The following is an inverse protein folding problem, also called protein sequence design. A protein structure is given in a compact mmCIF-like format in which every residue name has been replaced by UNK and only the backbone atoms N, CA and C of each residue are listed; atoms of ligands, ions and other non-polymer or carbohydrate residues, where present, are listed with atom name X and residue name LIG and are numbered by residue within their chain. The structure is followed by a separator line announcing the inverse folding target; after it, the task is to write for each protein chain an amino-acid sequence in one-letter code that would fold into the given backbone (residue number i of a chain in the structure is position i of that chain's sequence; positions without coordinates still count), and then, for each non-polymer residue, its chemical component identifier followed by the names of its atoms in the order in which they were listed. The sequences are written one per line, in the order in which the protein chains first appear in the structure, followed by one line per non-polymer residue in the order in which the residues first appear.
data_IF_954415360092
#
_entry.id   IF_954415360092
#
_cell.length_a   1.000
_cell.length_b   1.000
_cell.length_c   1.000
_cell.angle_alpha   90.00
_cell.angle_beta   90.00
_cell.angle_gamma   90.00
#
_symmetry.space_group_name_H-M   'P 1'
#
loop_
_entity.id
_entity.type
_entity.pdbx_description
1 polymer ?
#
# COMPACT_ATOMS: atom_id res chain seq x y z
N UNK A 1 4.54 8.64 9.71
CA UNK A 1 4.63 7.81 9.24
C UNK A 1 5.85 6.31 8.59
N UNK A 2 5.73 5.71 8.46
CA UNK A 2 6.78 4.04 8.46
C UNK A 2 6.06 3.91 6.79
N UNK A 3 7.35 2.96 7.18
CA UNK A 3 7.28 1.76 6.18
C UNK A 3 7.33 0.70 7.27
N UNK A 4 6.68 -0.21 7.35
CA UNK A 4 6.79 -1.31 8.02
C UNK A 4 6.88 -2.51 7.46
N UNK A 5 7.16 -3.63 8.20
CA UNK A 5 7.29 -4.98 7.63
C UNK A 5 6.48 -6.16 8.20
N UNK A 6 5.74 -7.06 7.59
CA UNK A 6 5.15 -8.24 8.25
C UNK A 6 5.65 -9.20 7.60
N UNK A 7 6.26 -9.76 8.34
CA UNK A 7 7.02 -11.33 8.00
C UNK A 7 6.47 -12.66 8.58
N UNK A 8 6.37 -13.51 8.24
CA UNK A 8 5.44 -14.45 9.03
C UNK A 8 6.17 -15.71 7.65
N UNK A 9 5.71 -16.92 8.51
CA UNK A 9 6.35 -18.24 7.35
C UNK A 9 5.08 -18.78 6.78
N UNK A 10 4.67 -19.07 5.22
CA UNK A 10 4.08 -19.57 4.15
C UNK A 10 2.72 -20.17 5.18
N UNK A 11 1.88 -19.93 4.71
CA UNK A 11 0.50 -19.77 5.67
C UNK A 11 0.22 -19.37 6.93
N UNK A 12 1.19 -19.05 7.51
CA UNK A 12 0.86 -18.13 8.74
C UNK A 12 -0.15 -16.81 9.29
N UNK A 13 -0.80 -16.51 7.90
CA UNK A 13 -1.94 -15.80 7.78
C UNK A 13 -1.20 -14.01 7.86
N UNK A 14 -0.06 -14.06 7.48
CA UNK A 14 0.39 -12.23 7.59
C UNK A 14 -1.21 -11.67 6.56
N UNK A 15 -1.25 -11.97 5.31
CA UNK A 15 -2.04 -11.51 4.46
C UNK A 15 -3.30 -11.28 5.31
N UNK A 16 -3.70 -11.52 6.39
CA UNK A 16 -5.23 -11.47 6.75
C UNK A 16 -4.69 -10.80 8.02
N UNK A 17 -3.30 -10.41 8.54
CA UNK A 17 -3.39 -9.78 9.76
C UNK A 17 -3.44 -8.39 9.08
N UNK A 18 -2.62 -8.19 8.24
CA UNK A 18 -2.27 -7.06 7.29
C UNK A 18 -3.87 -6.40 7.24
N UNK A 19 -4.55 -7.44 6.29
CA UNK A 19 -6.17 -6.98 6.15
C UNK A 19 -7.10 -6.60 7.34
N UNK A 20 -6.52 -7.32 8.30
CA UNK A 20 -7.55 -7.19 9.67
C UNK A 20 -6.84 -5.75 10.28
N UNK A 21 -5.72 -5.66 10.63
CA UNK A 21 -5.22 -4.68 11.34
C UNK A 21 -4.78 -3.41 10.80
N UNK A 22 -4.23 -3.76 9.55
CA UNK A 22 -3.93 -2.26 8.67
C UNK A 22 -4.99 -1.65 8.04
N UNK A 23 -5.50 -2.12 6.90
CA UNK A 23 -6.33 -1.83 6.15
C UNK A 23 -7.94 -1.91 6.02
N UNK A 24 -8.07 -2.17 7.26
CA UNK A 24 -9.19 -2.70 7.55
C UNK A 24 -9.49 -0.90 8.26
N UNK A 25 -8.67 -1.11 9.51
CA UNK A 25 -8.77 0.69 10.09
C UNK A 25 -8.91 1.60 9.62
N UNK A 26 -7.85 1.56 8.49
CA UNK A 26 -7.34 2.91 7.41
C UNK A 26 -8.78 2.91 6.60
N UNK A 27 -9.20 1.86 6.23
CA UNK A 27 -10.49 2.81 5.28
C UNK A 27 -11.75 2.84 5.95
N UNK A 28 -11.82 2.42 7.62
CA UNK A 28 -12.56 3.55 8.64
C UNK A 28 -12.55 4.90 8.75
N UNK A 29 -10.78 4.95 8.34
CA UNK A 29 -10.34 6.86 8.70
C UNK A 29 -10.45 7.13 7.48
N UNK A 30 -11.36 6.75 6.71
CA UNK A 30 -11.62 7.56 5.45
C UNK A 30 -9.67 7.74 4.26
N UNK A 31 -8.97 6.67 4.61
CA UNK A 31 -7.67 6.67 3.87
C UNK A 31 -8.38 5.59 2.08
N UNK A 32 -7.81 6.23 1.46
CA UNK A 32 -7.50 5.21 0.09
C UNK A 32 -6.15 4.03 0.51
N UNK A 33 -6.88 3.22 0.11
CA UNK A 33 -5.25 2.34 0.33
C UNK A 33 -5.32 1.42 -0.93
N UNK A 34 -3.64 0.97 -1.45
CA UNK A 34 -3.48 0.61 -2.57
C UNK A 34 -3.04 -0.97 -1.99
N UNK A 35 -3.27 -2.22 -2.42
CA UNK A 35 -2.55 -3.42 -2.32
C UNK A 35 -2.44 -3.94 -3.37
N UNK A 36 -1.96 -5.29 -3.65
CA UNK A 36 -1.83 -6.57 -4.22
C UNK A 36 -2.40 -7.36 -3.78
N UNK A 37 -2.58 -7.50 -2.71
CA UNK A 37 -3.11 -8.71 -1.47
C UNK A 37 -3.99 -9.43 -2.77
N UNK A 38 -3.80 -11.38 -2.66
CA UNK A 38 -4.24 -11.75 -3.38
C UNK A 38 -5.86 -12.22 -2.83
N UNK A 39 -7.28 -11.82 -3.51
CA UNK A 39 -8.13 -12.34 -3.01
C UNK A 39 -8.84 -11.15 -2.24
N UNK A 40 -8.26 -9.89 -1.91
CA UNK A 40 -8.82 -8.62 -1.43
C UNK A 40 -10.10 -8.35 -1.87
N UNK A 41 -11.05 -7.74 -1.34
CA UNK A 41 -12.52 -7.77 -1.75
C UNK A 41 -12.73 -6.60 -1.50
N UNK A 42 -12.87 -5.58 -1.94
CA UNK A 42 -13.49 -3.93 -1.51
C UNK A 42 -14.22 -3.81 -0.99
N UNK A 43 -15.58 -4.37 -1.79
CA UNK A 43 -16.54 -4.55 -1.45
C UNK A 43 -16.90 -5.25 0.19
N UNK A 44 -16.66 -6.58 0.35
CA UNK A 44 -16.44 -6.96 1.44
C UNK A 44 -15.78 -5.70 2.73
N UNK A 45 -15.15 -5.43 2.53
CA UNK A 45 -14.41 -3.95 3.63
C UNK A 45 -15.21 -3.45 3.74
N UNK A 46 -15.85 -2.70 2.61
CA UNK A 46 -16.63 -1.84 2.76
C UNK A 46 -17.98 -2.25 3.31
N UNK A 47 -18.16 -3.50 3.41
CA UNK A 47 -19.51 -3.66 4.51
C UNK A 47 -18.97 -3.89 5.66
N UNK A 48 -17.74 -4.27 5.80
CA UNK A 48 -17.42 -4.96 6.95
C UNK A 48 -17.77 -3.35 8.26
N UNK A 49 -17.06 -2.36 7.35
CA UNK A 49 -16.84 -1.02 7.75
C UNK A 49 -18.16 -0.48 8.07
N UNK A 50 -18.60 -0.57 7.48
CA UNK A 50 -20.16 -0.06 7.75
C UNK A 50 -20.95 -0.79 9.11
N UNK A 51 -20.69 -2.15 8.95
CA UNK A 51 -21.20 -2.70 9.89
C UNK A 51 -20.95 -2.57 11.69
N UNK A 52 -19.36 -1.91 11.30
CA UNK A 52 -18.27 -2.27 12.40
C UNK A 52 -17.82 -0.74 13.31
N UNK A 53 -18.47 0.29 12.37
CA UNK A 53 -17.39 1.40 12.42
C UNK A 53 -18.87 2.74 12.40
N UNK A 54 -19.43 2.93 13.52
CA UNK A 54 -20.37 4.54 13.39
C UNK A 54 -19.70 5.46 12.98
N UNK A 55 -20.30 6.22 11.69
CA UNK A 55 -20.12 7.58 11.32
C UNK A 55 -18.75 7.36 10.71
N UNK A 56 -18.27 6.33 10.16
CA UNK A 56 -17.19 6.62 9.73
C UNK A 56 -17.31 6.75 7.91
N UNK A 57 -16.62 7.25 7.51
CA UNK A 57 -16.05 8.48 5.93
C UNK A 57 -15.20 7.05 5.82
N UNK A 58 -15.79 6.04 4.84
CA UNK A 58 -15.17 5.31 4.42
C UNK A 58 -14.19 5.61 3.28
N UNK A 59 -13.14 5.48 3.57
CA UNK A 59 -12.21 5.04 2.15
C UNK A 59 -12.37 4.29 1.21
N UNK A 60 -11.28 4.42 -0.30
CA UNK A 60 -11.30 3.72 -1.20
C UNK A 60 -10.06 2.47 -1.49
N UNK A 61 -10.43 1.28 -1.40
CA UNK A 61 -9.55 -0.08 -2.01
C UNK A 61 -9.21 -0.17 -3.27
N UNK A 62 -8.10 -0.13 -3.70
CA UNK A 62 -7.55 -0.23 -4.94
C UNK A 62 -6.76 -1.48 -5.01
N UNK A 63 -7.08 -2.82 -5.60
CA UNK A 63 -6.48 -3.64 -6.30
C UNK A 63 -5.14 -3.68 -7.14
N UNK A 64 -4.35 -4.09 -6.83
CA UNK A 64 -3.54 -3.63 -8.10
C UNK A 64 -2.85 -5.12 -8.38
N UNK A 65 -2.44 -5.53 -10.01
CA UNK A 65 -1.11 -6.83 -10.10
C UNK A 65 0.09 -6.38 -9.00
N UNK A 66 1.25 -7.73 -9.34
CA UNK A 66 2.00 -7.54 -9.19
C UNK A 66 3.06 -6.56 -10.51
N UNK A 67 2.68 -7.14 -11.35
CA UNK A 67 2.86 -5.94 -12.73
C UNK A 67 3.20 -4.90 -12.79
N UNK A 68 1.90 -4.27 -12.03
CA UNK A 68 1.16 -2.76 -12.03
C UNK A 68 2.58 -2.35 -10.75
N UNK A 69 2.62 -3.27 -9.80
CA UNK A 69 3.33 -2.43 -8.70
C UNK A 69 4.64 -2.67 -8.72
N UNK A 70 5.43 -3.15 -9.72
CA UNK A 70 7.20 -3.01 -10.78
C UNK A 70 6.81 -2.14 -11.78
N UNK A 71 5.91 -1.49 -12.06
CA UNK A 71 6.24 -0.25 -13.04
C UNK A 71 6.89 0.94 -12.18
N UNK A 72 7.40 1.61 -13.06
CA UNK A 72 7.75 2.59 -12.41
C UNK A 72 7.22 4.30 -11.95
N UNK A 73 6.01 3.76 -12.66
CA UNK A 73 4.96 5.23 -12.12
C UNK A 73 4.27 4.60 -10.71
N UNK A 74 4.39 3.20 -10.63
CA UNK A 74 3.59 3.05 -9.85
C UNK A 74 3.37 3.91 -8.20
N UNK A 75 4.68 4.25 -7.73
CA UNK A 75 4.57 5.34 -6.49
C UNK A 75 4.58 6.61 -6.73
N UNK A 76 4.13 7.38 -6.37
CA UNK A 76 4.34 9.31 -6.55
C UNK A 76 5.95 9.32 -6.63
N UNK A 77 6.16 10.25 -7.24
CA UNK A 77 7.74 10.59 -7.48
C UNK A 77 7.97 12.57 -7.81
N UNK A 78 8.77 12.64 -7.19
CA UNK A 78 9.01 13.98 -7.71
C UNK A 78 8.59 14.47 -8.65
N UNK A 79 7.71 15.34 -8.96
CA UNK A 79 7.32 16.53 -10.46
C UNK A 79 6.67 15.41 -11.30
N UNK A 80 5.66 14.19 -10.73
CA UNK A 80 5.49 13.48 -11.83
C UNK A 80 3.94 14.25 -12.17
N UNK A 81 3.44 14.80 -11.30
CA UNK A 81 2.32 16.06 -11.79
C UNK A 81 2.68 17.11 -12.47
N UNK A 82 3.92 17.50 -12.34
CA UNK A 82 4.21 18.61 -13.34
C UNK A 82 4.58 18.53 -14.91
N UNK A 83 4.91 16.91 -14.86
CA UNK A 83 5.64 16.31 -15.96
C UNK A 83 4.24 15.74 -16.91
N UNK A 84 3.04 15.83 -15.72
CA UNK A 84 1.91 15.04 -16.83
C UNK A 84 1.95 13.85 -16.41
N UNK A 85 2.30 13.22 -15.91
CA UNK A 85 2.43 11.52 -15.31
C UNK A 85 1.63 11.12 -14.34
N UNK A 86 0.56 10.73 -14.41
CA UNK A 86 -0.28 9.62 -13.37
C UNK A 86 0.70 8.33 -12.80
N UNK A 87 0.78 8.46 -11.64
CA UNK A 87 1.26 7.22 -10.98
C UNK A 87 -0.30 7.00 -10.28
N UNK A 88 0.04 5.52 -9.97
CA UNK A 88 -1.01 4.18 -9.76
C UNK A 88 -1.43 4.96 -7.57
N UNK A 89 -0.09 4.90 -7.44
CA UNK A 89 0.28 5.73 -6.07
C UNK A 89 -0.11 7.26 -5.52
N UNK A 90 -0.69 7.76 -4.98
CA UNK A 90 -1.23 9.87 -4.64
C UNK A 90 -0.56 9.61 -3.13
N UNK A 91 -0.39 10.62 -3.15
CA UNK A 91 0.41 11.54 -1.80
C UNK A 91 -0.81 11.06 -1.14
N UNK A 92 -0.39 10.69 0.08
CA UNK A 92 -0.99 10.13 1.46
C UNK A 92 -1.83 8.71 1.66
N UNK A 93 -1.25 8.05 0.52
CA UNK A 93 -1.68 6.76 0.21
C UNK A 93 -1.49 5.53 1.29
N UNK A 94 -2.13 5.27 1.57
CA UNK A 94 -1.45 3.51 2.44
C UNK A 94 -1.50 2.82 1.35
N UNK A 95 0.13 1.98 1.31
CA UNK A 95 0.29 0.75 -0.04
C UNK A 95 0.62 -0.13 0.68
N UNK A 96 0.02 -1.57 0.69
CA UNK A 96 0.16 -2.22 1.16
C UNK A 96 0.90 -3.77 -0.34
N UNK A 97 1.98 -4.12 0.16
CA UNK A 97 2.48 -4.74 -1.01
C UNK A 97 2.96 -6.10 -0.13
N UNK A 98 2.09 -7.32 -0.76
CA UNK A 98 2.15 -8.27 -0.33
C UNK A 98 3.45 -9.29 -1.37
N UNK A 99 4.16 -10.39 -0.34
CA UNK A 99 5.03 -10.89 -1.18
C UNK A 99 6.34 -9.79 -2.04
N UNK A 100 6.59 -8.75 -1.39
CA UNK A 100 7.41 -7.88 -1.81
C UNK A 100 8.69 -8.54 -2.38
N UNK A 101 9.24 -9.62 -2.01
CA UNK A 101 10.11 -10.59 -2.37
C UNK A 101 10.05 -10.94 -4.05
N UNK A 102 9.43 -11.22 -4.34
CA UNK A 102 8.58 -11.65 -5.75
C UNK A 102 8.97 -10.20 -6.70
N UNK A 103 8.70 -9.17 -6.19
CA UNK A 103 8.80 -7.80 -6.67
C UNK A 103 9.58 -7.25 -6.94
N UNK A 104 10.86 -7.27 -5.99
CA UNK A 104 11.77 -6.68 -5.47
C UNK A 104 13.11 -7.12 -5.00
N UNK A 105 13.36 -8.89 -6.34
CA UNK A 105 14.20 -9.35 -6.05
C UNK A 105 15.08 -9.60 -5.53
N UNK A 106 15.87 -8.12 -5.76
CA UNK A 106 17.21 -7.67 -5.79
C UNK A 106 17.36 -5.97 -5.97
N UNK A 107 18.15 -5.30 -5.60
CA UNK A 107 18.05 -3.74 -5.84
C UNK A 107 18.40 -3.27 -7.47
N UNK A 108 19.20 -4.10 -7.93
CA UNK A 108 18.98 -3.94 -9.18
C UNK A 108 18.10 -3.96 -9.99
N UNK A 109 17.32 -4.54 -9.91
CA UNK A 109 15.83 -4.85 -10.18
C UNK A 109 14.71 -4.10 -10.16
N UNK A 110 15.05 -3.10 -8.76
CA UNK A 110 14.00 -2.03 -8.13
C UNK A 110 14.04 -0.81 -9.25
N UNK A 111 13.21 -0.16 -9.83
CA UNK A 111 13.10 1.33 -10.22
C UNK A 111 13.54 2.11 -9.63
N UNK A 112 14.40 3.31 -10.67
CA UNK A 112 14.55 4.30 -9.89
C UNK A 112 13.75 5.24 -8.85
N UNK A 113 12.43 5.48 -9.60
CA UNK A 113 11.37 5.98 -9.08
C UNK A 113 10.91 5.14 -7.19
N UNK A 114 11.20 4.01 -7.77
CA UNK A 114 10.78 3.23 -6.54
C UNK A 114 11.82 3.78 -5.04
N UNK A 115 13.27 3.52 -5.64
CA UNK A 115 14.12 4.41 -4.86
C UNK A 115 13.99 5.02 -4.24
N UNK A 116 13.66 6.33 -5.20
CA UNK A 116 13.14 7.32 -4.78
C UNK A 116 12.23 7.93 -3.44
N UNK A 117 11.04 6.49 -3.89
CA UNK A 117 9.63 6.85 -2.99
C UNK A 117 10.30 6.39 -1.47
N UNK A 118 11.07 5.56 -1.61
CA UNK A 118 11.29 4.74 -0.46
C UNK A 118 12.04 5.61 0.52
N UNK A 119 13.24 6.35 -0.16
CA UNK A 119 14.22 7.63 0.27
C UNK A 119 13.01 8.93 1.12
N UNK A 120 11.86 9.19 0.29
CA UNK A 120 11.41 10.27 0.73
C UNK A 120 9.90 10.19 0.72
N UNK A 121 9.50 9.03 1.02
CA UNK A 121 7.87 8.73 1.54
C UNK A 121 6.93 9.86 1.72
N UNK A 122 8.01 10.28 2.78
CA UNK A 122 7.42 11.39 3.61
C UNK A 122 6.46 12.88 3.59
N UNK A 123 7.59 12.90 2.01
CA UNK A 123 6.81 14.36 1.47
C UNK A 123 5.60 14.32 0.58
N UNK A 124 5.54 12.85 0.58
CA UNK A 124 4.24 12.61 -0.66
C UNK A 124 3.00 13.09 0.59
N UNK A 125 2.13 13.96 0.61
CA UNK A 125 1.45 14.25 1.41
C UNK A 125 -0.25 14.74 1.09
N UNK A 126 -1.09 14.17 1.56
CA UNK A 126 -2.35 14.57 1.07
C UNK A 126 -2.61 15.85 1.05
N UNK A 127 -2.98 16.53 0.06
CA UNK A 127 -3.60 17.59 0.15
C UNK A 127 -4.12 18.61 1.25
N UNK A 128 -5.37 17.65 1.34
CA UNK A 128 -6.53 18.02 2.27
C UNK A 128 -6.08 17.79 3.50
N UNK A 129 -5.67 16.48 3.60
CA UNK A 129 -5.74 15.87 5.41
C UNK A 129 -3.96 16.07 5.74
N UNK A 130 -3.20 16.48 5.25
CA UNK A 130 -1.44 16.38 5.49
C UNK A 130 -1.08 14.98 6.04
N UNK A 131 -2.00 13.65 5.38
CA UNK A 131 -1.49 12.61 5.75
C UNK A 131 -0.47 12.40 5.07
N UNK A 132 0.92 11.67 5.09
CA UNK A 132 1.83 11.13 4.42
C UNK A 132 1.82 9.32 4.19
N UNK A 133 2.27 9.17 3.24
CA UNK A 133 1.54 7.93 2.39
C UNK A 133 3.09 6.83 3.33
N UNK A 134 2.12 5.87 3.63
CA UNK A 134 2.58 5.05 4.72
C UNK A 134 2.92 3.57 3.57
N UNK A 135 4.04 3.10 3.64
CA UNK A 135 3.96 1.56 3.03
C UNK A 135 4.20 0.21 3.87
N UNK A 136 3.58 -0.58 3.59
CA UNK A 136 3.54 -1.39 4.61
C UNK A 136 3.48 -3.10 3.44
N UNK A 137 4.75 -3.96 3.45
CA UNK A 137 5.28 -4.77 2.96
C UNK A 137 5.51 -5.89 4.03
N UNK A 138 5.03 -6.95 3.47
CA UNK A 138 4.44 -8.55 3.89
C UNK A 138 5.16 -9.15 2.83
N UNK A 139 6.16 -10.29 3.83
CA UNK A 139 7.00 -11.32 3.04
C UNK A 139 7.22 -12.45 3.78
N UNK A 140 7.25 -13.62 2.77
CA UNK A 140 7.39 -15.15 4.07
C UNK A 140 8.96 -14.56 4.93
N UNK A 141 8.97 -15.53 5.76
CA UNK A 141 10.03 -15.79 6.71
C UNK A 141 11.28 -16.29 5.56
N UNK A 142 12.56 -15.99 5.51
CA UNK A 142 13.26 -17.15 4.93
C UNK A 142 14.39 -17.64 5.25
N UNK A 143 13.81 -18.02 6.85
CA UNK A 143 14.13 -19.08 7.44
C UNK A 143 13.70 -20.73 6.83
N UNK A 144 15.18 -21.15 6.55
CA UNK A 144 14.71 -22.93 6.40
C UNK A 144 14.73 -23.38 7.58
#
# INVERSE_FOLDING_TARGET
MAISAYVGVPGSGKSFEVVRSVIIPAVAQGRRVVSNIYGLNAEKIYSYVRDNYKNAEIGEVLFVTNEQVQDENFFPYKNSDSDGVKTYCQPGDLICVDEAWRIWASDSKMPKNHKSFLAEHRHFVHPETGVTCDLVVANQSITN
#
